data_IF_057637206734
#
_entry.id   IF_057637206734
#
_cell.length_a   1.000
_cell.length_b   1.000
_cell.length_c   1.000
_cell.angle_alpha   90.00
_cell.angle_beta   90.00
_cell.angle_gamma   90.00
#
_symmetry.space_group_name_H-M   'P 1'
#
loop_
_entity.id
_entity.type
_entity.pdbx_description
1 polymer ?
#
# COMPACT_ATOMS: atom_id res chain seq x y z
N UNK A 1 -44.46 -2.81 -5.98
CA UNK A 1 -42.91 -1.25 -6.40
C UNK A 1 -42.59 -0.94 -5.69
N UNK A 2 -43.06 -0.45 -4.46
CA UNK A 2 -42.64 -0.04 -3.29
C UNK A 2 -41.47 -0.30 -2.76
N UNK A 3 -40.96 -1.20 -2.35
CA UNK A 3 -39.56 -2.34 -2.49
C UNK A 3 -38.84 -1.42 -3.01
N UNK A 4 -38.37 -1.64 -4.51
CA UNK A 4 -37.33 -1.49 -5.20
C UNK A 4 -37.15 -0.14 -4.83
N UNK A 5 -38.07 1.02 -5.15
CA UNK A 5 -37.51 2.49 -4.57
C UNK A 5 -36.47 2.69 -3.43
N UNK A 6 -37.25 1.92 -1.97
CA UNK A 6 -36.58 2.10 -1.04
C UNK A 6 -35.19 1.58 -1.26
N UNK A 7 -34.93 0.30 -1.73
CA UNK A 7 -33.52 0.14 -2.02
C UNK A 7 -32.81 0.48 -2.92
N UNK A 8 -33.27 1.71 -3.87
CA UNK A 8 -32.69 2.20 -4.83
C UNK A 8 -31.82 3.69 -3.51
N UNK A 9 -33.25 4.38 -2.40
CA UNK A 9 -32.61 4.99 -1.66
C UNK A 9 -31.73 4.96 -0.59
N UNK A 10 -31.47 3.64 -0.39
CA UNK A 10 -29.98 2.81 0.44
C UNK A 10 -29.48 2.75 -0.49
N UNK A 11 -29.07 2.26 -1.19
CA UNK A 11 -27.58 2.35 -2.67
C UNK A 11 -27.48 3.97 -2.92
N UNK A 12 -28.58 4.58 -2.90
CA UNK A 12 -27.91 6.12 -3.12
C UNK A 12 -27.22 7.26 -2.43
N UNK A 13 -27.81 6.16 -0.83
CA UNK A 13 -27.48 6.99 0.29
C UNK A 13 -25.95 6.30 0.86
N UNK A 14 -25.95 5.07 0.30
CA UNK A 14 -24.54 4.61 0.79
C UNK A 14 -23.60 4.76 -0.30
N UNK A 15 -23.64 4.88 -1.58
CA UNK A 15 -22.91 5.32 -2.75
C UNK A 15 -22.84 6.89 -2.03
N UNK A 16 -23.39 7.35 -1.62
CA UNK A 16 -23.27 8.69 -1.69
C UNK A 16 -22.24 9.16 -0.56
N UNK A 17 -22.28 8.39 0.68
CA UNK A 17 -21.45 8.19 1.92
C UNK A 17 -20.34 7.98 1.23
N UNK A 18 -20.45 7.03 0.98
CA UNK A 18 -18.67 6.38 0.14
C UNK A 18 -17.90 7.67 -0.68
N UNK A 19 -18.23 8.05 -1.45
CA UNK A 19 -18.28 9.68 -2.32
C UNK A 19 -17.51 10.53 -1.40
N UNK A 20 -19.05 10.62 -0.53
CA UNK A 20 -18.02 12.17 0.71
C UNK A 20 -17.13 11.50 1.45
N UNK A 21 -16.79 9.91 2.12
CA UNK A 21 -15.96 9.68 2.39
C UNK A 21 -14.24 9.32 1.89
N UNK A 22 -14.45 9.57 0.56
CA UNK A 22 -13.88 9.79 -0.54
C UNK A 22 -12.92 10.60 -0.80
N UNK A 23 -13.82 12.22 -1.23
CA UNK A 23 -13.82 13.49 -1.98
C UNK A 23 -13.53 14.14 -0.96
N UNK A 24 -14.03 13.84 0.57
CA UNK A 24 -13.43 14.99 1.62
C UNK A 24 -12.88 14.80 2.59
N UNK A 25 -13.08 13.12 3.41
CA UNK A 25 -12.29 12.53 4.45
C UNK A 25 -10.84 12.26 4.20
N UNK A 26 -10.58 11.64 2.98
CA UNK A 26 -8.97 11.12 2.34
C UNK A 26 -8.24 12.61 2.16
N UNK A 27 -8.70 13.21 1.42
CA UNK A 27 -7.97 14.38 1.11
C UNK A 27 -7.72 15.30 2.47
N UNK A 28 -8.58 15.65 3.17
CA UNK A 28 -8.50 16.00 4.49
C UNK A 28 -7.40 15.02 5.47
N UNK A 29 -7.24 13.85 5.24
CA UNK A 29 -6.33 13.45 6.08
C UNK A 29 -4.87 13.49 5.08
N UNK A 30 -4.65 13.68 3.90
CA UNK A 30 -3.75 14.02 3.46
C UNK A 30 -3.15 15.01 3.69
N UNK A 31 -3.91 16.34 4.09
CA UNK A 31 -3.57 17.54 3.97
C UNK A 31 -3.28 17.72 5.83
N UNK A 32 -3.18 16.71 6.25
CA UNK A 32 -2.22 16.57 8.18
C UNK A 32 -1.06 16.85 7.53
N UNK A 33 -0.15 17.61 8.39
CA UNK A 33 1.39 18.14 8.06
C UNK A 33 2.17 17.07 8.20
N UNK A 34 1.70 15.76 9.29
CA UNK A 34 2.88 14.73 9.22
C UNK A 34 2.38 13.58 7.97
N UNK A 35 1.19 13.72 7.66
CA UNK A 35 0.85 12.21 6.44
C UNK A 35 1.72 13.43 4.99
N UNK A 36 1.68 14.54 4.47
CA UNK A 36 1.94 15.15 3.66
C UNK A 36 3.47 15.46 3.73
N UNK A 37 4.24 15.34 4.91
CA UNK A 37 5.64 15.46 4.75
C UNK A 37 5.90 13.92 4.48
N UNK A 38 5.45 12.75 5.00
CA UNK A 38 5.73 11.75 4.28
C UNK A 38 4.92 11.08 3.10
N UNK A 39 3.94 11.91 2.53
CA UNK A 39 4.10 11.83 1.23
C UNK A 39 5.07 12.66 0.24
N UNK A 40 5.49 13.89 0.76
CA UNK A 40 6.35 14.81 0.27
C UNK A 40 7.83 14.38 0.20
N UNK A 41 7.98 13.55 1.15
CA UNK A 41 9.24 12.94 1.37
C UNK A 41 9.63 11.59 0.44
N UNK A 42 8.27 10.96 0.10
CA UNK A 42 8.53 9.39 -0.68
C UNK A 42 8.44 10.11 -2.02
N UNK A 43 7.55 11.37 -2.60
CA UNK A 43 7.74 11.58 -3.85
C UNK A 43 9.04 12.54 -4.10
N UNK A 44 9.31 12.85 -3.31
CA UNK A 44 10.92 13.19 -3.71
C UNK A 44 12.13 12.30 -4.10
N UNK A 45 11.45 11.50 -3.09
CA UNK A 45 12.75 10.56 -3.22
C UNK A 45 12.23 9.07 -4.51
N UNK A 46 10.94 9.68 -5.20
CA UNK A 46 10.73 8.68 -6.56
C UNK A 46 10.36 7.32 -5.85
N UNK A 47 10.14 7.18 -4.85
CA UNK A 47 9.76 5.87 -3.86
C UNK A 47 8.82 5.77 -4.55
N UNK A 48 8.11 4.41 -5.02
CA UNK A 48 6.65 3.94 -5.31
C UNK A 48 5.90 3.48 -3.70
N UNK A 49 5.24 3.99 -2.84
CA UNK A 49 4.41 3.36 -1.57
C UNK A 49 4.05 2.20 -1.67
N UNK A 50 3.39 2.06 -3.06
CA UNK A 50 2.24 1.18 -3.18
C UNK A 50 3.39 -0.36 -3.46
N UNK A 51 5.13 -0.05 -3.79
CA UNK A 51 5.59 -1.38 -4.19
C UNK A 51 6.27 -2.41 -2.67
N UNK A 52 5.67 -3.31 -2.51
CA UNK A 52 6.06 -4.04 -1.39
C UNK A 52 7.69 -3.82 -1.60
N UNK A 53 8.32 -3.68 -0.75
CA UNK A 53 9.57 -3.91 -0.34
C UNK A 53 10.33 -5.38 -0.50
N UNK A 54 11.04 -5.64 -1.28
CA UNK A 54 11.51 -7.29 -1.16
C UNK A 54 11.77 -7.68 0.19
N UNK A 55 12.56 -6.79 0.47
CA UNK A 55 12.76 -7.10 2.09
C UNK A 55 12.06 -7.40 3.19
N UNK A 56 10.46 -7.34 2.99
CA UNK A 56 9.38 -7.33 3.74
C UNK A 56 8.67 -8.84 3.41
N UNK A 57 9.20 -9.73 2.17
CA UNK A 57 9.00 -10.90 1.94
C UNK A 57 9.52 -11.66 3.06
N UNK A 58 8.62 -12.48 3.44
CA UNK A 58 8.98 -13.74 4.64
C UNK A 58 9.76 -14.97 3.99
N UNK A 59 9.72 -14.65 2.89
CA UNK A 59 10.68 -15.39 1.99
C UNK A 59 11.81 -15.30 1.62
N UNK A 60 12.49 -14.00 1.96
CA UNK A 60 13.78 -13.32 1.68
C UNK A 60 15.03 -13.94 2.59
N UNK A 61 14.32 -14.03 4.17
CA UNK A 61 15.33 -14.48 5.47
C UNK A 61 15.88 -15.80 4.59
N UNK A 62 15.21 -16.69 4.27
CA UNK A 62 15.27 -18.23 3.61
C UNK A 62 16.46 -17.96 2.56
N UNK A 63 16.50 -16.74 1.56
CA UNK A 63 17.09 -16.96 0.22
C UNK A 63 18.73 -16.23 0.86
N UNK A 64 18.45 -15.09 1.23
CA UNK A 64 19.87 -14.66 1.96
C UNK A 64 20.61 -16.16 2.73
N UNK A 65 19.95 -16.69 3.52
CA UNK A 65 20.84 -17.83 3.88
C UNK A 65 21.35 -18.75 3.12
N UNK A 66 20.43 -19.34 2.49
CA UNK A 66 20.91 -20.19 1.31
C UNK A 66 22.42 -19.69 0.17
N UNK A 67 21.81 -18.31 -0.45
CA UNK A 67 23.02 -17.36 -0.29
C UNK A 67 24.42 -17.63 0.32
N UNK A 68 24.60 -17.14 1.70
CA UNK A 68 25.65 -17.42 2.40
C UNK A 68 26.04 -18.97 2.57
N UNK A 69 25.69 -19.94 2.84
CA UNK A 69 25.80 -21.28 2.98
C UNK A 69 26.26 -21.91 1.53
N UNK A 70 25.82 -21.16 0.30
CA UNK A 70 26.34 -21.37 -0.92
C UNK A 70 27.52 -20.81 -0.76
N UNK A 71 28.03 -19.62 -0.52
CA UNK A 71 29.34 -18.86 -0.82
C UNK A 71 29.97 -19.52 0.33
N UNK A 72 30.31 -19.66 1.73
CA UNK A 72 30.67 -20.72 2.25
C UNK A 72 30.93 -22.07 2.06
N UNK A 73 29.99 -22.53 0.80
CA UNK A 73 30.30 -24.06 0.37
C UNK A 73 31.78 -24.08 -1.11
N UNK A 74 31.13 -22.76 -1.37
CA UNK A 74 32.07 -22.44 -2.69
C UNK A 74 32.34 -21.36 -2.95
N UNK A 75 33.73 -20.55 -2.38
CA UNK A 75 34.52 -19.50 -1.96
C UNK A 75 34.65 -18.87 -3.25
N UNK A 76 34.49 -19.64 -4.53
CA UNK A 76 34.62 -19.56 -5.76
C UNK A 76 34.11 -19.14 -7.06
N UNK A 77 32.56 -19.15 -6.66
CA UNK A 77 31.71 -19.22 -7.27
C UNK A 77 31.19 -18.04 -7.92
N UNK A 78 31.57 -17.11 -7.52
CA UNK A 78 31.13 -15.75 -7.93
C UNK A 78 32.14 -14.70 -8.61
N UNK A 79 33.52 -15.37 -9.30
CA UNK A 79 33.98 -15.10 -10.04
C UNK A 79 34.44 -15.85 -11.34
#
# INVERSE_FOLDING_TARGET
MAHSRQQWVQFLSLLTGVCLLWLVILPQIASIPSVKADIDFLEEKKIDPTAMFYSDLETIEDTVQNISDFHKAHPDALW
#
